data_IF_826648867325
#
_entry.id   IF_826648867325
#
_cell.length_a   1.000
_cell.length_b   1.000
_cell.length_c   1.000
_cell.angle_alpha   90.00
_cell.angle_beta   90.00
_cell.angle_gamma   90.00
#
_symmetry.space_group_name_H-M   'P 1'
#
loop_
_entity.id
_entity.type
_entity.pdbx_description
1 polymer ?
#
# COMPACT_ATOMS: atom_id res chain seq x y z
N UNK A 1 2.04 23.68 10.68
CA UNK A 1 1.28 22.01 11.09
C UNK A 1 2.06 22.07 12.52
N UNK A 2 1.99 21.00 13.14
CA UNK A 2 2.95 20.56 14.40
C UNK A 2 3.20 18.69 13.78
N UNK A 3 4.50 18.77 13.42
CA UNK A 3 4.90 17.57 12.85
C UNK A 3 5.54 16.35 13.89
N UNK A 4 5.53 15.38 13.93
CA UNK A 4 5.83 14.50 14.62
C UNK A 4 7.28 13.62 13.97
N UNK A 5 8.36 13.73 14.17
CA UNK A 5 9.31 13.09 13.40
C UNK A 5 10.13 11.84 13.92
N UNK A 6 8.86 10.67 13.36
CA UNK A 6 9.76 9.41 14.30
C UNK A 6 11.04 8.70 14.06
N UNK A 7 11.88 8.69 14.82
CA UNK A 7 13.10 7.65 14.52
C UNK A 7 13.57 6.77 15.44
N UNK A 8 14.30 5.39 14.69
CA UNK A 8 14.50 4.23 15.82
C UNK A 8 15.93 5.03 16.52
N UNK A 9 15.60 4.05 18.19
CA UNK A 9 16.39 4.02 18.78
C UNK A 9 17.05 3.32 19.06
N UNK A 10 18.54 3.40 19.26
CA UNK A 10 19.29 2.22 18.74
C UNK A 10 20.51 1.36 20.04
N UNK A 11 20.01 2.81 20.91
CA UNK A 11 20.49 2.81 22.51
C UNK A 11 20.86 1.57 23.10
N UNK A 12 19.97 0.51 22.76
CA UNK A 12 19.81 -1.51 23.33
C UNK A 12 19.64 -2.00 22.12
N UNK A 13 20.01 -1.47 20.65
CA UNK A 13 20.04 -2.54 20.08
C UNK A 13 21.63 -3.02 19.51
N UNK A 14 21.61 -4.38 19.19
CA UNK A 14 23.56 -4.43 19.01
C UNK A 14 23.16 -4.48 17.27
N UNK A 15 21.65 -3.71 16.45
CA UNK A 15 22.38 -3.92 15.34
C UNK A 15 23.00 -2.79 14.52
N UNK A 16 23.79 -3.37 13.77
CA UNK A 16 25.35 -2.64 13.37
C UNK A 16 25.15 -1.40 12.22
N UNK A 17 23.59 -1.79 11.82
CA UNK A 17 22.97 -0.24 10.49
C UNK A 17 22.78 1.04 11.99
N UNK A 18 22.50 0.91 13.23
CA UNK A 18 22.96 2.16 13.93
C UNK A 18 23.92 3.09 13.14
N UNK A 19 24.70 2.65 13.46
CA UNK A 19 26.27 3.31 12.37
C UNK A 19 26.29 3.92 11.36
N UNK A 20 25.31 3.87 10.18
CA UNK A 20 24.74 4.43 9.16
C UNK A 20 23.67 4.93 8.97
N UNK A 21 22.56 4.87 10.56
CA UNK A 21 21.39 5.35 10.27
C UNK A 21 21.94 6.87 11.32
N UNK A 22 22.42 8.03 11.33
CA UNK A 22 22.61 9.16 11.78
C UNK A 22 21.61 9.90 12.34
N UNK A 23 21.07 10.23 13.43
CA UNK A 23 20.17 11.28 13.67
C UNK A 23 19.94 12.19 12.93
N UNK A 24 18.53 12.02 12.19
CA UNK A 24 18.27 13.58 11.53
C UNK A 24 17.27 14.20 11.38
N UNK A 25 18.18 15.65 11.85
CA UNK A 25 17.07 16.45 12.52
C UNK A 25 16.47 17.37 11.08
N UNK A 26 15.18 17.52 10.77
CA UNK A 26 14.19 18.10 9.72
C UNK A 26 13.93 19.52 9.65
N UNK A 27 14.35 20.23 11.20
CA UNK A 27 13.68 21.67 11.29
C UNK A 27 14.01 22.90 9.98
N UNK A 28 15.01 22.37 9.59
CA UNK A 28 15.49 23.40 8.10
C UNK A 28 14.37 22.74 6.76
N UNK A 29 14.27 21.61 7.25
CA UNK A 29 13.79 20.63 5.42
C UNK A 29 12.41 21.00 6.10
N UNK A 30 11.92 21.40 7.33
CA UNK A 30 10.22 21.51 6.98
C UNK A 30 10.54 23.17 7.94
N UNK A 31 11.09 23.95 7.34
CA UNK A 31 10.72 25.18 8.04
C UNK A 31 9.54 25.92 7.61
N UNK A 32 9.35 26.09 9.08
CA UNK A 32 7.52 27.17 8.91
C UNK A 32 6.17 26.16 9.54
N UNK A 33 7.06 24.82 10.13
CA UNK A 33 6.49 23.56 11.08
C UNK A 33 6.82 23.69 12.03
N UNK A 34 6.01 23.53 13.10
CA UNK A 34 6.44 23.43 14.92
C UNK A 34 7.19 21.79 14.71
N UNK A 35 8.10 20.92 14.62
CA UNK A 35 8.65 20.01 14.61
C UNK A 35 9.09 19.24 15.55
N UNK A 36 8.87 18.44 16.37
CA UNK A 36 8.95 17.71 16.96
C UNK A 36 9.65 16.24 17.05
N UNK A 37 10.74 16.04 17.57
CA UNK A 37 11.54 14.67 16.97
C UNK A 37 11.33 13.33 17.96
N UNK A 38 11.08 12.35 17.67
CA UNK A 38 11.12 11.43 18.81
C UNK A 38 11.91 9.94 18.80
N UNK A 39 12.60 9.63 19.34
CA UNK A 39 13.33 8.41 19.00
C UNK A 39 12.41 6.93 19.54
N UNK A 40 12.29 6.20 18.78
CA UNK A 40 11.37 4.77 20.09
C UNK A 40 12.36 3.66 20.07
N UNK A 41 11.64 3.10 20.99
CA UNK A 41 12.21 1.83 21.09
C UNK A 41 11.19 0.82 20.58
N UNK A 42 11.43 -0.56 20.05
CA UNK A 42 10.68 -1.50 19.65
C UNK A 42 10.12 -1.79 20.60
N UNK A 43 10.72 -1.95 21.99
CA UNK A 43 9.65 -2.49 23.15
C UNK A 43 8.60 -1.75 23.22
N UNK A 44 8.72 -0.58 22.79
CA UNK A 44 7.59 0.64 23.42
C UNK A 44 6.64 0.57 22.34
N UNK A 45 7.03 1.12 21.28
CA UNK A 45 6.20 1.77 19.80
C UNK A 45 4.83 1.98 20.22
N UNK A 46 3.96 1.13 20.52
CA UNK A 46 2.44 0.65 20.62
C UNK A 46 2.29 1.86 22.03
N UNK A 47 3.09 1.44 23.07
CA UNK A 47 2.53 2.82 24.45
C UNK A 47 2.98 4.33 23.86
N UNK A 48 4.32 4.56 23.08
CA UNK A 48 4.49 6.02 22.91
C UNK A 48 4.16 6.56 22.49
N UNK A 49 3.65 5.59 20.92
CA UNK A 49 2.82 6.32 20.08
C UNK A 49 1.57 6.52 20.52
N UNK A 50 0.75 5.88 21.15
CA UNK A 50 -0.33 6.19 22.20
C UNK A 50 -0.25 7.35 23.00
N UNK A 51 0.74 7.80 23.56
CA UNK A 51 0.86 8.97 24.56
C UNK A 51 1.08 9.93 23.62
N UNK A 52 1.91 10.10 22.49
CA UNK A 52 1.99 10.78 21.41
C UNK A 52 0.59 11.17 20.30
N UNK A 53 -0.44 10.49 20.71
CA UNK A 53 -1.48 10.55 19.69
C UNK A 53 -2.36 11.59 20.87
N UNK A 54 -2.17 11.75 21.71
CA UNK A 54 -2.92 13.14 22.43
C UNK A 54 -2.53 14.28 22.52
N UNK A 55 -1.30 14.60 21.74
CA UNK A 55 0.01 15.81 21.53
C UNK A 55 -0.78 17.08 20.97
N UNK A 56 -1.52 16.68 19.91
CA UNK A 56 -2.15 17.22 18.66
C UNK A 56 -1.14 17.63 17.50
N UNK A 57 -0.29 16.45 17.03
CA UNK A 57 0.39 16.58 15.81
C UNK A 57 -0.89 16.24 14.65
N UNK A 58 -0.02 16.92 13.20
CA UNK A 58 -1.00 16.98 11.95
C UNK A 58 -0.71 15.82 11.70
N UNK A 59 0.51 15.13 11.94
CA UNK A 59 1.11 14.00 10.55
C UNK A 59 2.52 13.49 11.74
N UNK A 60 2.77 12.64 11.72
CA UNK A 60 4.09 12.02 12.18
C UNK A 60 4.68 10.94 10.77
N UNK A 61 5.89 11.82 10.55
CA UNK A 61 6.72 11.63 9.85
C UNK A 61 7.51 10.37 10.17
N UNK A 62 7.30 9.50 9.70
CA UNK A 62 8.15 7.99 9.89
C UNK A 62 9.63 7.86 8.84
N UNK A 63 10.45 7.75 10.15
CA UNK A 63 11.66 7.22 9.35
C UNK A 63 12.12 6.06 9.90
N UNK A 64 11.39 5.33 10.69
CA UNK A 64 12.08 3.74 10.96
C UNK A 64 11.65 3.23 10.26
N UNK A 65 12.71 2.33 9.70
CA UNK A 65 12.95 1.17 8.42
C UNK A 65 14.07 0.05 9.37
N UNK A 66 13.39 -0.48 10.19
CA UNK A 66 14.05 -1.14 10.95
C UNK A 66 13.58 -2.80 10.54
N UNK A 67 14.15 -3.99 9.74
CA UNK A 67 13.52 -5.38 9.27
C UNK A 67 13.03 -5.87 10.27
N UNK A 68 11.91 -6.70 10.23
CA UNK A 68 10.71 -7.65 11.15
C UNK A 68 11.73 -8.24 12.26
N UNK A 69 12.89 -9.06 11.59
CA UNK A 69 13.73 -9.78 12.00
C UNK A 69 14.56 -8.97 13.37
N UNK A 70 14.52 -7.40 13.18
CA UNK A 70 15.71 -6.72 13.89
C UNK A 70 14.80 -6.31 15.33
N UNK A 71 16.17 -5.80 16.57
CA UNK A 71 15.25 -5.16 17.73
C UNK A 71 14.80 -3.73 17.73
N UNK A 72 15.03 -3.02 16.24
CA UNK A 72 15.24 -1.92 16.13
C UNK A 72 13.39 -1.70 15.10
N UNK A 73 12.67 -0.45 15.76
CA UNK A 73 11.59 -0.06 15.16
C UNK A 73 11.42 -0.20 13.80
N UNK A 74 10.34 -0.88 12.81
CA UNK A 74 10.33 -0.71 11.82
C UNK A 74 8.93 -0.97 11.61
N UNK A 75 8.16 -1.97 10.78
CA UNK A 75 6.88 -2.21 10.53
C UNK A 75 5.96 -2.27 12.28
N UNK A 76 6.57 -2.46 13.50
CA UNK A 76 5.58 -1.97 14.21
C UNK A 76 4.83 -0.81 14.51
N UNK A 77 5.78 0.43 13.95
CA UNK A 77 5.50 1.94 13.89
C UNK A 77 4.22 2.30 13.11
N UNK A 78 4.27 1.34 12.32
CA UNK A 78 3.23 1.19 10.63
C UNK A 78 1.97 0.90 11.70
N UNK A 79 1.83 -0.05 11.87
CA UNK A 79 1.02 -1.43 12.67
C UNK A 79 0.39 -0.25 13.54
N UNK A 80 1.06 0.31 14.54
CA UNK A 80 0.51 1.31 15.89
C UNK A 80 -0.12 2.12 14.94
N UNK A 81 0.70 3.09 14.08
CA UNK A 81 -0.26 4.52 13.42
C UNK A 81 -1.54 3.89 12.81
N UNK A 82 -1.38 2.81 12.16
CA UNK A 82 -2.78 2.63 12.09
C UNK A 82 -4.18 2.21 12.56
N UNK A 83 -3.62 1.57 13.63
CA UNK A 83 -3.80 0.84 15.12
C UNK A 83 -4.90 2.51 15.14
N UNK A 84 -3.73 3.23 15.53
CA UNK A 84 -4.38 4.60 16.63
C UNK A 84 -4.90 5.34 15.65
N UNK A 85 -5.02 4.85 14.48
CA UNK A 85 -5.61 5.86 13.13
C UNK A 85 -5.12 7.37 13.21
N UNK A 86 -4.14 6.96 12.99
CA UNK A 86 -2.83 8.67 12.88
C UNK A 86 -2.85 9.10 11.52
N UNK A 87 -2.42 10.30 11.07
CA UNK A 87 -2.21 10.21 9.93
C UNK A 87 -0.34 10.04 9.72
N UNK A 88 0.29 9.42 9.06
CA UNK A 88 1.41 9.00 8.78
C UNK A 88 2.19 8.98 7.28
N UNK A 89 3.64 8.90 7.29
CA UNK A 89 3.93 9.39 5.79
C UNK A 89 4.32 8.10 5.55
N UNK A 90 4.49 7.61 4.55
CA UNK A 90 5.14 6.07 4.18
C UNK A 90 4.20 5.32 3.63
N UNK A 91 4.35 3.76 3.35
CA UNK A 91 3.84 3.08 3.06
C UNK A 91 2.89 2.22 4.06
N UNK A 92 2.06 1.52 4.09
CA UNK A 92 0.70 0.82 5.06
C UNK A 92 1.57 -0.25 4.97
N UNK A 93 1.21 -1.29 6.11
CA UNK A 93 1.51 -2.28 6.36
C UNK A 93 1.82 -3.43 5.74
N UNK A 94 0.70 -3.39 4.64
CA UNK A 94 0.64 -4.38 3.41
C UNK A 94 1.62 -4.25 2.84
N UNK A 95 2.72 -3.52 2.24
CA UNK A 95 3.80 -2.86 1.29
C UNK A 95 5.13 -2.68 1.86
N UNK A 96 4.98 -3.22 3.74
CA UNK A 96 6.39 -3.10 3.75
C UNK A 96 7.77 -4.42 3.72
N UNK A 97 7.25 -5.18 3.40
CA UNK A 97 8.20 -6.26 3.41
C UNK A 97 7.46 -7.30 1.95
N UNK A 98 7.43 -6.43 0.42
CA UNK A 98 6.84 -7.08 -0.47
C UNK A 98 7.71 -8.05 -1.13
N UNK A 99 7.22 -9.12 -1.00
CA UNK A 99 8.30 -10.63 -2.05
C UNK A 99 8.63 -9.75 -3.21
N UNK A 100 10.24 -10.38 -3.87
CA UNK A 100 10.14 -9.66 -5.00
C UNK A 100 9.56 -10.19 -6.34
N UNK A 101 8.92 -11.91 -6.23
CA UNK A 101 8.38 -12.36 -7.03
C UNK A 101 7.06 -11.49 -7.10
N UNK A 102 6.62 -11.20 -5.56
CA UNK A 102 5.05 -10.32 -6.16
C UNK A 102 5.42 -9.00 -7.21
N UNK A 103 6.87 -8.23 -6.45
CA UNK A 103 7.24 -6.95 -7.03
C UNK A 103 7.31 -7.18 -8.82
N UNK A 104 7.79 -8.50 -9.10
CA UNK A 104 8.12 -8.78 -10.50
C UNK A 104 6.70 -8.80 -11.36
N UNK A 105 5.62 -9.79 -10.78
CA UNK A 105 4.52 -9.72 -11.61
C UNK A 105 3.85 -9.18 -11.36
N UNK A 106 3.49 -7.92 -10.80
CA UNK A 106 3.28 -6.58 -10.83
C UNK A 106 3.71 -5.76 -12.10
N UNK A 107 4.97 -5.60 -11.87
CA UNK A 107 6.01 -5.35 -13.06
C UNK A 107 5.31 -5.63 -14.51
N UNK A 108 5.45 -7.52 -14.57
CA UNK A 108 5.20 -7.68 -15.49
C UNK A 108 3.48 -7.46 -16.28
N UNK A 109 2.70 -7.25 -15.17
CA UNK A 109 1.16 -6.90 -15.24
C UNK A 109 0.72 -5.34 -15.48
N UNK A 110 1.66 -4.64 -15.28
CA UNK A 110 2.16 -2.84 -15.56
C UNK A 110 2.72 -2.99 -16.89
N UNK A 111 3.31 -4.34 -17.77
CA UNK A 111 3.96 -3.90 -18.86
C UNK A 111 5.07 -3.25 -19.10
N UNK A 112 6.14 -3.04 -17.81
CA UNK A 112 7.13 -3.27 -17.19
C UNK A 112 8.09 -4.12 -17.54
N UNK A 113 9.10 -4.34 -18.19
CA UNK A 113 10.02 -5.62 -18.28
C UNK A 113 10.33 -5.92 -16.66
N UNK A 114 10.74 -7.09 -16.56
CA UNK A 114 11.46 -7.13 -15.06
C UNK A 114 12.62 -8.67 -15.95
N UNK A 115 13.90 -8.78 -15.33
CA UNK A 115 14.53 -9.67 -15.28
C UNK A 115 14.29 -11.53 -15.57
N UNK A 116 13.91 -11.87 -16.27
CA UNK A 116 12.91 -13.64 -16.39
C UNK A 116 14.34 -14.04 -15.23
N UNK A 117 12.99 -14.63 -14.02
CA UNK A 117 14.00 -15.59 -12.62
C UNK A 117 13.68 -16.83 -12.65
N UNK A 118 13.96 -17.34 -11.81
CA UNK A 118 13.73 -18.32 -10.89
C UNK A 118 13.83 -18.29 -9.45
N UNK A 119 12.84 -19.26 -8.95
CA UNK A 119 12.59 -19.31 -7.13
C UNK A 119 13.38 -20.91 -7.01
N UNK A 120 14.68 -20.66 -6.20
CA UNK A 120 14.92 -22.06 -5.89
C UNK A 120 14.57 -21.92 -4.30
N UNK A 121 14.28 -23.09 -4.27
CA UNK A 121 13.59 -23.56 -2.84
C UNK A 121 14.35 -24.70 -2.12
N UNK A 122 14.23 -24.80 -0.66
CA UNK A 122 14.43 -25.98 -0.37
C UNK A 122 14.15 -27.43 -0.70
N UNK A 123 13.27 -27.55 -1.27
CA UNK A 123 11.97 -28.51 -1.68
C UNK A 123 12.36 -28.52 -3.15
N UNK A 124 12.99 -27.92 -3.81
CA UNK A 124 12.58 -27.42 -5.43
C UNK A 124 14.24 -27.44 -5.93
N UNK A 125 14.86 -28.39 -6.39
CA UNK A 125 16.06 -28.41 -6.88
C UNK A 125 16.13 -27.64 -8.36
N UNK A 126 17.15 -27.07 -8.60
CA UNK A 126 17.78 -26.04 -9.56
C UNK A 126 17.43 -26.37 -10.83
N UNK A 127 17.81 -28.05 -11.02
CA UNK A 127 17.38 -28.97 -11.77
C UNK A 127 16.39 -28.76 -13.17
N UNK A 128 15.21 -28.05 -12.52
CA UNK A 128 14.24 -28.55 -13.63
C UNK A 128 13.80 -27.20 -13.99
N UNK A 129 14.38 -26.05 -13.79
CA UNK A 129 14.24 -24.81 -14.56
C UNK A 129 15.21 -23.68 -15.17
N UNK A 130 16.59 -24.38 -14.99
CA UNK A 130 17.59 -23.28 -15.35
C UNK A 130 17.74 -23.31 -17.21
N UNK A 131 16.73 -24.54 -17.43
CA UNK A 131 16.86 -24.85 -18.80
C UNK A 131 16.45 -23.34 -19.96
N UNK A 132 15.67 -22.29 -19.32
CA UNK A 132 14.82 -21.26 -19.93
C UNK A 132 15.59 -19.73 -19.78
N UNK A 133 16.76 -19.53 -18.64
CA UNK A 133 17.29 -18.40 -18.21
C UNK A 133 18.72 -18.59 -19.37
N UNK A 134 19.01 -17.85 -19.80
CA UNK A 134 20.61 -16.93 -20.32
C UNK A 134 21.70 -16.72 -19.01
N UNK A 135 22.87 -17.31 -19.11
CA UNK A 135 23.45 -16.80 -18.86
C UNK A 135 24.36 -15.44 -19.03
N UNK A 136 25.08 -14.51 -18.22
CA UNK A 136 25.06 -14.88 -17.13
C UNK A 136 23.75 -14.43 -16.30
N UNK A 137 23.74 -15.33 -14.88
CA UNK A 137 22.47 -15.22 -14.31
C UNK A 137 23.31 -14.63 -12.69
N UNK A 138 22.27 -14.03 -12.09
CA UNK A 138 22.73 -13.24 -10.74
C UNK A 138 21.87 -14.07 -9.47
N UNK A 139 22.48 -14.63 -8.45
CA UNK A 139 22.07 -15.17 -7.20
C UNK A 139 21.62 -14.20 -6.16
N UNK A 140 20.43 -13.96 -5.32
CA UNK A 140 20.13 -13.57 -4.51
C UNK A 140 19.52 -13.91 -3.31
N UNK A 141 18.68 -13.16 -2.64
CA UNK A 141 18.13 -14.01 -1.51
C UNK A 141 16.63 -13.04 -2.08
N UNK A 142 15.66 -14.31 -2.21
CA UNK A 142 14.62 -13.88 -2.26
C UNK A 142 13.88 -12.75 -1.35
N UNK A 143 14.13 -13.13 0.29
CA UNK A 143 13.94 -12.06 1.42
C UNK A 143 14.89 -12.07 2.08
N UNK A 144 15.49 -10.47 1.16
CA UNK A 144 16.79 -9.75 2.73
C UNK A 144 16.67 -8.22 1.50
N UNK A 145 16.68 -7.18 2.04
CA UNK A 145 16.61 -5.81 2.03
C UNK A 145 18.36 -5.83 1.86
N UNK A 146 18.55 -4.32 1.49
CA UNK A 146 20.44 -4.29 1.27
C UNK A 146 21.49 -4.57 0.61
N UNK A 147 20.97 -5.81 -0.47
CA UNK A 147 22.12 -6.31 -1.19
C UNK A 147 22.58 -7.55 0.04
N UNK A 148 22.10 -7.70 1.15
CA UNK A 148 22.57 -8.95 2.12
C UNK A 148 22.35 -9.94 1.45
N UNK A 149 23.71 -10.89 1.73
CA UNK A 149 24.12 -11.81 0.67
C UNK A 149 25.08 -12.10 -0.67
N UNK A 150 24.96 -10.90 -0.97
CA UNK A 150 24.82 -10.27 -2.66
C UNK A 150 26.84 -10.21 -2.71
N UNK A 151 27.65 -10.48 -2.91
CA UNK A 151 28.97 -10.77 -2.98
C UNK A 151 29.59 -10.79 -4.50
N UNK A 152 30.84 -11.08 -4.82
CA UNK A 152 31.65 -11.57 -5.89
C UNK A 152 30.89 -13.04 -6.74
N UNK A 153 30.50 -13.96 -6.01
CA UNK A 153 29.65 -14.76 -6.15
C UNK A 153 28.74 -14.95 -6.70
N UNK A 154 27.69 -13.98 -6.47
CA UNK A 154 25.82 -13.72 -6.86
C UNK A 154 26.14 -13.41 -8.38
N UNK A 155 27.33 -13.27 -9.04
CA UNK A 155 27.50 -13.46 -10.44
C UNK A 155 27.63 -14.30 -10.82
N UNK A 156 26.86 -15.39 -11.40
CA UNK A 156 27.29 -16.63 -12.05
C UNK A 156 27.25 -16.95 -13.52
N UNK A 157 28.24 -17.39 -14.17
CA UNK A 157 28.41 -17.76 -15.28
C UNK A 157 28.67 -18.93 -16.04
N UNK A 158 27.99 -19.67 -15.57
CA UNK A 158 28.03 -21.39 -16.04
C UNK A 158 26.94 -22.52 -15.18
N UNK A 159 26.71 -23.36 -15.27
CA UNK A 159 25.65 -24.52 -14.49
C UNK A 159 26.38 -24.77 -12.83
N UNK A 160 27.95 -24.99 -13.11
CA UNK A 160 29.16 -25.35 -11.92
C UNK A 160 28.85 -23.95 -10.82
N UNK A 161 29.01 -22.76 -11.40
CA UNK A 161 29.25 -21.59 -10.42
C UNK A 161 27.69 -21.70 -9.57
N UNK A 162 26.51 -21.81 -10.82
CA UNK A 162 25.36 -21.79 -10.04
C UNK A 162 24.76 -22.68 -9.14
N UNK A 163 24.95 -23.92 -9.26
CA UNK A 163 24.71 -24.91 -8.11
C UNK A 163 25.51 -24.52 -7.09
N UNK A 164 26.57 -24.26 -6.97
CA UNK A 164 27.64 -23.94 -5.92
C UNK A 164 27.18 -22.60 -4.93
N UNK A 165 26.71 -21.56 -5.76
CA UNK A 165 26.02 -20.72 -5.38
C UNK A 165 24.99 -20.48 -4.25
N UNK A 166 23.77 -21.42 -5.52
CA UNK A 166 22.55 -21.62 -4.69
C UNK A 166 22.87 -22.29 -3.21
N UNK A 167 23.61 -23.48 -3.52
CA UNK A 167 23.84 -24.21 -2.22
C UNK A 167 24.24 -23.25 -1.28
N UNK A 168 25.44 -22.76 -1.55
CA UNK A 168 25.74 -21.67 -0.09
C UNK A 168 25.25 -21.14 0.06
N UNK A 169 24.22 -20.32 -0.55
CA UNK A 169 23.01 -19.34 0.06
C UNK A 169 21.72 -20.09 0.82
N UNK A 170 21.40 -21.29 0.42
CA UNK A 170 20.82 -22.06 1.26
C UNK A 170 21.02 -22.17 2.50
N UNK A 171 22.65 -22.01 2.92
CA UNK A 171 22.84 -22.36 4.43
C UNK A 171 22.47 -21.13 5.15
N UNK A 172 21.95 -20.13 4.39
CA UNK A 172 21.57 -18.89 5.05
C UNK A 172 20.06 -18.11 5.12
N UNK A 173 19.59 -18.77 3.69
CA UNK A 173 18.15 -17.89 3.35
C UNK A 173 17.24 -19.30 2.74
N UNK A 174 15.77 -19.37 3.17
CA UNK A 174 15.11 -20.09 3.10
C UNK A 174 14.87 -20.33 1.56
N UNK A 175 14.29 -19.31 0.65
CA UNK A 175 14.57 -18.82 -0.48
C UNK A 175 15.41 -17.87 -1.35
N UNK A 176 15.76 -18.81 -2.71
CA UNK A 176 16.92 -17.83 -3.52
C UNK A 176 16.26 -17.29 -4.45
N UNK A 177 16.64 -16.06 -4.99
CA UNK A 177 16.27 -15.52 -6.41
C UNK A 177 17.31 -15.64 -7.18
N UNK A 178 16.89 -16.48 -8.60
CA UNK A 178 17.68 -16.66 -9.55
C UNK A 178 17.56 -15.73 -10.84
N UNK A 179 18.21 -14.83 -10.78
CA UNK A 179 17.57 -14.01 -12.17
C UNK A 179 18.72 -14.06 -13.66
N UNK A 180 18.52 -13.72 -14.72
CA UNK A 180 18.67 -12.94 -15.92
C UNK A 180 19.97 -11.90 -15.97
N UNK A 181 21.55 -11.88 -15.63
CA UNK A 181 21.98 -10.78 -15.27
C UNK A 181 21.74 -9.99 -16.05
N UNK A 182 21.36 -8.60 -16.28
CA UNK A 182 20.83 -7.39 -17.63
C UNK A 182 22.30 -6.93 -16.87
N UNK A 183 23.51 -6.59 -18.20
CA UNK A 183 24.50 -5.65 -18.23
C UNK A 183 23.92 -4.64 -18.59
N UNK A 184 24.52 -3.66 -17.86
CA UNK A 184 23.94 -2.64 -18.80
C UNK A 184 24.09 -1.46 -17.25
N UNK A 185 23.38 -0.17 -17.30
CA UNK A 185 23.69 1.13 -16.04
C UNK A 185 22.30 0.45 -15.41
N UNK A 186 22.76 1.12 -13.99
CA UNK A 186 21.85 0.79 -12.82
C UNK A 186 21.35 2.53 -12.68
N UNK A 187 20.08 2.49 -12.77
CA UNK A 187 18.89 3.75 -12.31
C UNK A 187 18.72 3.42 -11.08
N UNK A 188 18.16 4.51 -10.60
CA UNK A 188 17.11 4.66 -9.30
C UNK A 188 16.46 6.06 -9.31
N UNK A 189 15.31 5.84 -8.85
CA UNK A 189 13.75 6.59 -8.98
C UNK A 189 13.45 6.56 -7.57
N UNK A 190 13.12 7.71 -7.40
CA UNK A 190 11.79 7.97 -6.15
C UNK A 190 10.69 8.47 -6.68
N UNK A 191 9.77 7.94 -6.07
CA UNK A 191 8.31 7.97 -6.12
C UNK A 191 7.21 8.59 -5.08
N UNK A 192 6.56 9.04 -5.65
CA UNK A 192 5.75 9.60 -4.26
C UNK A 192 4.19 9.43 -4.80
N UNK A 193 3.20 8.74 -3.93
CA UNK A 193 1.64 8.86 -4.20
C UNK A 193 1.15 10.61 -4.58
N UNK A 194 -0.04 10.61 -5.20
CA UNK A 194 -0.66 11.70 -5.15
C UNK A 194 -1.40 12.39 -3.72
N UNK A 195 -1.51 13.34 -3.55
CA UNK A 195 -2.47 14.21 -2.13
C UNK A 195 -3.89 13.81 -2.68
N UNK A 196 -3.76 14.11 -3.88
CA UNK A 196 -5.53 14.28 -4.98
C UNK A 196 -5.55 12.86 -4.92
N UNK A 197 -7.12 11.83 -5.10
CA UNK A 197 -7.39 10.70 -5.05
C UNK A 197 -7.42 10.55 -6.22
N UNK A 198 -7.61 11.41 -7.41
CA UNK A 198 -7.59 10.84 -8.55
C UNK A 198 -6.32 11.83 -9.22
N UNK A 199 -5.37 12.16 -8.60
CA UNK A 199 -4.06 11.79 -8.89
C UNK A 199 -3.18 11.41 -8.96
N UNK A 200 -2.12 11.30 -10.11
CA UNK A 200 -1.42 10.53 -10.21
C UNK A 200 -0.18 10.55 -9.50
N UNK A 201 0.59 9.71 -9.11
CA UNK A 201 2.34 9.52 -8.18
C UNK A 201 3.21 10.32 -9.48
N UNK A 202 3.99 11.14 -8.64
CA UNK A 202 5.32 11.67 -9.50
C UNK A 202 6.90 10.67 -9.16
N UNK A 203 6.93 10.06 -10.52
CA UNK A 203 8.75 9.99 -10.11
C UNK A 203 9.92 11.00 -10.46
N UNK A 204 10.66 11.24 -9.59
CA UNK A 204 11.64 12.18 -9.38
C UNK A 204 12.70 12.26 -10.29
N UNK A 205 13.61 13.07 -10.59
CA UNK A 205 14.92 12.78 -11.25
C UNK A 205 15.58 11.75 -11.12
N UNK A 206 15.63 11.04 -12.17
CA UNK A 206 16.36 9.43 -11.64
C UNK A 206 17.54 9.81 -11.96
N UNK A 207 18.61 8.93 -10.89
CA UNK A 207 20.28 8.85 -10.50
C UNK A 207 20.82 7.69 -11.25
N UNK A 208 21.96 7.90 -11.72
CA UNK A 208 22.84 6.48 -12.01
C UNK A 208 23.45 6.15 -11.11
N UNK A 209 23.66 4.88 -10.73
CA UNK A 209 25.26 4.41 -9.71
C UNK A 209 26.25 4.37 -10.65
N UNK A 210 27.36 4.88 -10.42
CA UNK A 210 28.44 5.00 -11.56
C UNK A 210 29.53 3.54 -10.40
N UNK A 211 29.64 2.73 -11.12
CA UNK A 211 30.09 1.30 -10.53
C UNK A 211 31.02 1.60 -10.30
N UNK A 212 32.63 1.19 -9.44
CA UNK A 212 33.61 1.60 -9.42
C UNK A 212 34.32 0.09 -10.51
N UNK A 213 35.33 0.78 -11.12
CA UNK A 213 35.53 -0.74 -11.91
C UNK A 213 36.62 -1.85 -11.16
N UNK A 214 36.48 -2.55 -11.66
CA UNK A 214 35.70 -3.60 -12.58
C UNK A 214 34.26 -4.20 -12.40
N UNK A 215 34.21 -3.95 -11.12
CA UNK A 215 32.81 -4.07 -10.78
C UNK A 215 31.27 -3.44 -11.47
N UNK A 216 30.45 -4.39 -11.59
CA UNK A 216 29.83 -4.07 -12.26
C UNK A 216 27.75 -4.14 -11.75
N UNK A 217 27.86 -3.92 -10.79
CA UNK A 217 26.76 -4.65 -10.03
C UNK A 217 26.98 -3.81 -8.33
N UNK A 218 25.96 -3.47 -7.75
CA UNK A 218 25.92 -3.27 -6.52
C UNK A 218 26.13 -4.78 -5.01
N UNK A 219 26.97 -4.15 -4.59
CA UNK A 219 27.00 -5.49 -3.20
C UNK A 219 26.88 -5.25 -2.19
N UNK A 220 26.46 -5.15 -0.77
CA UNK A 220 26.86 -5.33 0.23
C UNK A 220 27.85 -4.34 0.59
N UNK A 221 28.93 -4.32 0.69
CA UNK A 221 30.51 -4.23 0.98
C UNK A 221 30.74 -2.67 -0.09
N UNK A 222 29.73 -2.50 -1.18
CA UNK A 222 30.12 -0.93 -2.17
C UNK A 222 29.00 -0.16 -1.42
N UNK A 223 27.97 -0.68 -0.41
CA UNK A 223 27.14 0.57 0.09
C UNK A 223 27.47 1.75 0.55
N UNK A 224 29.13 1.41 1.56
CA UNK A 224 30.03 2.04 1.76
C UNK A 224 29.99 3.48 0.81
N UNK A 225 30.20 2.96 -0.34
CA UNK A 225 30.52 3.67 -1.84
C UNK A 225 29.69 4.62 -2.64
N UNK A 226 28.39 4.05 -2.00
CA UNK A 226 27.35 5.06 -2.69
C UNK A 226 27.27 6.05 -1.73
N UNK A 227 27.80 6.06 -0.72
CA UNK A 227 28.14 7.32 0.07
C UNK A 227 29.13 8.39 -0.29
N UNK A 228 30.09 7.94 -2.01
CA UNK A 228 30.46 8.74 -2.09
C UNK A 228 29.96 9.78 -2.89
N UNK A 229 30.00 11.24 -3.39
CA UNK A 229 29.57 11.81 -4.02
C UNK A 229 29.35 11.59 -5.62
N UNK A 230 30.36 10.98 -5.98
CA UNK A 230 30.58 10.92 -7.55
C UNK A 230 30.19 9.57 -7.62
N UNK A 231 29.73 8.94 -7.11
CA UNK A 231 28.77 7.25 -7.69
C UNK A 231 27.29 7.77 -8.15
N UNK A 232 26.82 8.29 -7.19
CA UNK A 232 25.30 9.08 -7.88
C UNK A 232 25.23 10.35 -8.78
N UNK A 233 25.06 9.65 -10.10
CA UNK A 233 24.93 10.67 -11.00
C UNK A 233 23.25 11.07 -11.69
N UNK A 234 22.89 12.05 -11.90
CA UNK A 234 21.58 12.37 -12.23
C UNK A 234 21.84 11.90 -13.48
N UNK A 235 20.26 11.53 -13.99
CA UNK A 235 20.52 10.92 -15.18
C UNK A 235 20.20 12.31 -16.70
N UNK A 236 21.26 12.88 -17.26
CA UNK A 236 21.03 13.40 -18.61
C UNK A 236 20.31 13.64 -20.02
N UNK A 237 20.35 11.85 -19.96
CA UNK A 237 19.30 11.69 -20.86
C UNK A 237 18.05 11.89 -20.79
N UNK A 238 17.26 12.92 -21.24
CA UNK A 238 15.92 13.44 -20.74
C UNK A 238 15.09 12.32 -21.58
N UNK A 239 14.97 11.48 -22.59
CA UNK A 239 14.33 10.50 -23.24
C UNK A 239 14.50 9.24 -22.46
N UNK A 240 15.83 8.88 -22.00
CA UNK A 240 15.48 8.11 -20.77
C UNK A 240 15.18 8.36 -19.87
N UNK A 241 15.37 9.02 -19.22
CA UNK A 241 14.35 9.36 -17.99
C UNK A 241 13.06 9.46 -17.27
N UNK A 242 12.28 10.26 -19.25
CA UNK A 242 11.21 10.01 -19.04
C UNK A 242 10.69 8.97 -18.88
N UNK A 243 11.26 7.71 -19.83
CA UNK A 243 10.71 6.12 -19.69
C UNK A 243 10.96 5.58 -18.56
N UNK A 244 12.15 6.11 -17.69
CA UNK A 244 12.38 5.40 -16.57
C UNK A 244 11.08 5.85 -15.16
N UNK A 245 11.10 7.09 -15.57
CA UNK A 245 9.79 7.92 -14.99
C UNK A 245 8.67 7.00 -15.10
N UNK A 246 8.52 7.00 -16.19
CA UNK A 246 6.93 6.35 -16.80
C UNK A 246 7.03 4.76 -15.93
N UNK A 247 7.68 4.07 -16.89
CA UNK A 247 8.26 2.68 -15.76
C UNK A 247 7.64 2.50 -14.39
N UNK A 248 8.43 3.68 -13.72
CA UNK A 248 7.82 3.59 -12.07
C UNK A 248 6.83 4.02 -11.32
N UNK A 249 5.78 4.73 -12.10
CA UNK A 249 4.84 4.98 -12.17
C UNK A 249 3.54 3.51 -12.89
N UNK A 250 3.74 3.65 -13.70
CA UNK A 250 3.34 2.24 -14.22
C UNK A 250 3.34 1.27 -13.01
N UNK A 251 4.89 1.03 -11.98
CA UNK A 251 4.37 -0.53 -11.57
C UNK A 251 3.89 0.32 -10.27
N UNK A 252 3.75 1.40 -9.51
CA UNK A 252 3.57 2.13 -8.41
C UNK A 252 1.91 1.88 -8.84
N UNK A 253 1.44 2.26 -9.61
CA UNK A 253 -0.37 2.27 -9.85
C UNK A 253 -0.41 0.62 -9.90
N UNK A 254 0.68 -0.38 -10.21
CA UNK A 254 -0.13 -1.86 -10.69
C UNK A 254 0.50 -2.06 -9.07
N UNK A 255 0.64 -1.50 -7.94
CA UNK A 255 0.74 -1.69 -6.43
C UNK A 255 -0.20 -1.39 -5.93
N UNK A 256 -1.06 0.10 -6.19
CA UNK A 256 -1.99 0.44 -5.41
C UNK A 256 -1.18 1.13 -4.59
N UNK A 257 -0.02 1.48 -4.69
CA UNK A 257 0.55 1.56 -3.82
C UNK A 257 0.65 3.29 -3.10
N UNK A 258 0.21 3.20 -1.66
CA UNK A 258 0.64 4.98 -0.73
C UNK A 258 2.48 5.20 -0.07
N UNK A 259 2.13 6.60 -0.30
CA UNK A 259 3.49 7.33 0.50
C UNK A 259 4.21 7.68 -0.53
N UNK A 260 5.41 6.53 -0.10
CA UNK A 260 6.63 6.86 -1.74
C UNK A 260 7.11 5.76 -1.50
N UNK A 261 8.38 5.66 -2.73
CA UNK A 261 8.96 4.44 -2.61
C UNK A 261 10.14 4.40 -3.49
N UNK A 262 11.72 4.12 -3.45
CA UNK A 262 12.71 4.02 -4.55
C UNK A 262 12.56 2.62 -5.41
N UNK A 263 12.61 2.86 -6.24
CA UNK A 263 12.24 1.86 -7.29
C UNK A 263 13.66 1.60 -8.25
N UNK A 264 14.79 0.71 -8.45
CA UNK A 264 15.98 0.25 -8.96
C UNK A 264 15.55 -0.66 -10.06
N UNK A 265 16.15 -0.15 -11.41
CA UNK A 265 16.40 -0.16 -12.14
C UNK A 265 17.21 -1.06 -13.70
N UNK A 266 17.53 -1.50 -14.16
CA UNK A 266 18.65 -1.62 -15.23
C UNK A 266 18.40 -1.30 -16.56
N UNK A 267 19.08 -0.48 -17.51
CA UNK A 267 19.08 -0.55 -18.68
C UNK A 267 20.18 -1.42 -19.59
N UNK A 268 19.64 -2.20 -20.67
CA UNK A 268 20.57 -2.83 -21.37
C UNK A 268 21.65 -2.09 -22.26
N UNK A 269 22.02 -2.56 -23.25
CA UNK A 269 23.06 -1.51 -24.15
C UNK A 269 21.82 -1.30 -25.85
N UNK A 270 20.63 -1.54 -25.64
CA UNK A 270 19.89 -1.27 -26.40
C UNK A 270 18.74 -0.47 -25.75
N UNK A 271 19.15 -0.04 -24.73
CA UNK A 271 18.17 1.02 -23.53
C UNK A 271 16.69 0.47 -23.75
N UNK A 272 16.96 -0.72 -23.10
CA UNK A 272 15.69 -1.51 -22.95
C UNK A 272 15.83 -1.68 -21.08
N UNK A 273 14.60 -1.17 -20.59
CA UNK A 273 14.53 -0.76 -19.06
C UNK A 273 14.07 -2.13 -18.60
N UNK A 274 14.91 -2.35 -17.53
CA UNK A 274 14.08 -4.04 -16.37
C UNK A 274 14.03 -2.95 -15.15
N UNK A 275 12.69 -3.42 -14.33
CA UNK A 275 12.75 -3.08 -13.24
C UNK A 275 13.49 -4.48 -12.30
N UNK A 276 14.50 -3.93 -10.93
CA UNK A 276 14.60 -4.96 -10.18
C UNK A 276 13.59 -4.74 -8.87
N UNK A 277 13.63 -4.31 -8.60
CA UNK A 277 12.96 -4.11 -7.05
C UNK A 277 12.57 -2.62 -6.89
N UNK A 278 11.43 -2.45 -5.67
CA UNK A 278 10.87 -1.43 -5.20
C UNK A 278 11.09 -1.57 -3.52
N UNK A 279 11.75 -0.54 -2.92
CA UNK A 279 11.61 -0.23 -1.39
C UNK A 279 11.22 0.91 -0.83
N UNK A 280 9.67 0.01 -0.40
CA UNK A 280 8.51 1.27 0.13
C UNK A 280 9.27 2.04 1.54
N UNK A 281 9.59 1.85 2.47
CA UNK A 281 10.86 2.01 3.54
C UNK A 281 12.50 2.75 2.86
N UNK A 282 12.13 3.28 1.95
CA UNK A 282 13.54 3.38 1.73
C UNK A 282 14.17 4.99 2.26
N UNK A 283 15.59 5.01 3.12
CA UNK A 283 15.54 6.30 3.76
C UNK A 283 15.87 7.20 2.83
N UNK A 284 16.18 8.30 3.81
CA UNK A 284 15.65 9.83 2.86
C UNK A 284 16.29 10.71 4.02
N UNK A 285 16.77 11.55 3.94
CA UNK A 285 17.11 12.58 4.62
C UNK A 285 18.47 12.87 5.33
N UNK A 286 18.95 11.55 4.89
CA UNK A 286 20.27 11.98 5.34
C UNK A 286 21.39 12.94 4.84
N UNK A 287 22.34 13.63 5.68
CA UNK A 287 23.25 14.65 5.37
C UNK A 287 24.67 14.38 6.33
N UNK A 288 25.67 15.26 5.67
CA UNK A 288 26.82 15.17 6.25
C UNK A 288 28.10 14.05 6.18
N UNK A 289 27.83 13.38 4.87
CA UNK A 289 28.27 12.23 3.83
C UNK A 289 27.79 10.94 4.03
N UNK A 290 26.40 10.79 4.37
CA UNK A 290 26.00 9.45 4.90
C UNK A 290 24.51 9.92 4.18
N UNK A 291 24.88 10.66 2.81
CA UNK A 291 23.76 10.60 1.48
C UNK A 291 23.98 9.37 1.09
N UNK A 292 22.34 8.94 0.93
CA UNK A 292 22.14 7.85 0.15
C UNK A 292 21.73 7.87 -1.86
N UNK A 293 21.37 7.01 -2.18
CA UNK A 293 20.97 7.24 -3.77
C UNK A 293 19.41 8.41 -4.04
N UNK A 294 18.47 8.01 -2.45
CA UNK A 294 17.59 8.68 -2.98
C UNK A 294 17.59 10.14 -2.27
N UNK A 295 18.54 10.49 -1.15
CA UNK A 295 19.16 12.21 -1.23
C UNK A 295 19.58 12.43 -2.53
N UNK A 296 20.34 11.76 -3.13
CA UNK A 296 20.80 12.53 -4.39
C UNK A 296 19.79 12.70 -5.69
N UNK A 297 18.83 11.50 -5.33
CA UNK A 297 17.59 11.95 -6.02
C UNK A 297 17.04 13.55 -5.85
N UNK A 298 16.94 13.67 -4.08
CA UNK A 298 16.37 14.61 -3.61
C UNK A 298 17.20 16.04 -3.93
N UNK A 299 18.73 16.26 -4.07
CA UNK A 299 19.67 16.89 -4.41
C UNK A 299 19.16 17.37 -5.53
N UNK A 300 18.99 16.47 -6.87
CA UNK A 300 19.37 16.76 -8.21
C UNK A 300 17.00 16.94 -8.66
N UNK A 301 16.79 16.74 -7.96
CA UNK A 301 15.23 17.22 -8.73
C UNK A 301 14.80 18.33 -8.04
N UNK A 302 13.93 19.12 -8.86
CA UNK A 302 13.46 20.23 -8.43
C UNK A 302 12.79 20.78 -7.24
N UNK A 303 11.98 19.56 -7.19
CA UNK A 303 11.06 19.45 -5.58
C UNK A 303 11.81 19.86 -4.44
N UNK A 304 13.09 19.04 -4.56
CA UNK A 304 14.10 18.98 -3.60
C UNK A 304 13.88 18.52 -2.10
N UNK A 305 14.64 18.39 -1.24
CA UNK A 305 14.08 18.12 0.43
C UNK A 305 12.87 18.15 0.56
N UNK A 306 13.02 19.55 0.52
CA UNK A 306 11.38 20.69 1.52
C UNK A 306 10.18 19.92 0.47
N UNK A 307 10.50 20.29 -0.46
CA UNK A 307 9.17 20.16 -1.54
C UNK A 307 8.94 18.55 -1.62
N UNK A 308 9.75 17.62 -1.11
CA UNK A 308 9.53 15.64 -1.05
C UNK A 308 9.06 16.01 0.18
N UNK A 309 9.84 16.64 1.19
CA UNK A 309 9.11 16.27 2.95
C UNK A 309 7.33 17.05 2.48
N UNK A 310 7.50 17.85 2.22
CA UNK A 310 5.74 18.72 2.10
C UNK A 310 4.54 17.73 1.36
N UNK A 311 5.34 17.39 -0.07
CA UNK A 311 4.76 16.26 -0.17
C UNK A 311 4.43 15.16 -0.04
N UNK A 312 4.74 14.31 0.99
CA UNK A 312 4.12 12.78 1.71
C UNK A 312 3.81 13.29 2.71
N UNK A 313 3.90 14.79 3.43
CA UNK A 313 3.15 14.87 4.51
C UNK A 313 1.82 15.24 4.23
N UNK A 314 1.49 15.81 2.87
CA UNK A 314 0.36 16.38 2.23
C UNK A 314 -0.39 15.04 1.92
N UNK A 315 -0.03 13.67 1.25
CA UNK A 315 -0.11 12.43 1.49
C UNK A 315 -0.54 11.77 2.05
N UNK A 316 0.74 11.81 3.26
CA UNK A 316 0.09 10.96 4.25
C UNK A 316 -1.57 11.91 5.48
N UNK A 317 -1.85 13.01 5.34
CA UNK A 317 -2.65 13.69 5.63
C UNK A 317 -3.79 13.08 4.84
N UNK A 318 -3.70 13.71 3.69
CA UNK A 318 -5.17 13.13 2.73
C UNK A 318 -5.66 11.73 2.68
N UNK A 319 -5.12 11.27 2.99
CA UNK A 319 -4.71 9.69 2.86
C UNK A 319 -5.71 9.23 4.26
N UNK A 320 -5.34 9.91 5.62
CA UNK A 320 -6.07 9.51 6.72
C UNK A 320 -7.45 10.16 6.94
N UNK A 321 -7.21 11.30 5.99
CA UNK A 321 -8.43 12.21 5.59
C UNK A 321 -9.78 11.33 4.70
N UNK A 322 -9.36 10.51 4.08
CA UNK A 322 -9.96 9.52 2.68
C UNK A 322 -10.29 8.62 3.90
N UNK A 323 -9.88 7.92 4.66
CA UNK A 323 -10.15 6.85 5.47
C UNK A 323 -11.27 6.77 6.71
N UNK A 324 -10.97 8.64 6.97
CA UNK A 324 -12.15 8.75 8.06
C UNK A 324 -13.75 8.55 7.66
N UNK A 325 -14.38 7.35 8.01
CA UNK A 325 -15.50 7.33 7.82
C UNK A 325 -16.77 8.40 8.24
N UNK A 326 -17.48 8.87 7.49
CA UNK A 326 -19.04 9.57 7.95
C UNK A 326 -20.09 8.96 8.64
N UNK A 327 -19.39 7.82 9.15
CA UNK A 327 -20.23 7.14 9.98
C UNK A 327 -19.56 6.27 11.04
N UNK A 328 -20.44 5.78 12.29
CA UNK A 328 -20.44 5.08 13.34
C UNK A 328 -21.43 4.01 13.42
N UNK A 329 -20.91 2.84 13.87
CA UNK A 329 -21.92 1.40 14.51
C UNK A 329 -22.48 1.74 15.53
N UNK A 330 -23.83 2.22 16.09
CA UNK A 330 -24.12 2.36 17.61
C UNK A 330 -25.14 1.34 17.76
N UNK A 331 -25.34 0.46 18.25
CA UNK A 331 -26.51 -0.45 19.01
C UNK A 331 -27.30 0.58 20.18
N UNK A 332 -28.81 0.25 20.08
CA UNK A 332 -29.29 0.25 20.97
C UNK A 332 -30.49 -1.26 21.30
N UNK A 333 -30.50 -1.31 22.91
CA UNK A 333 -31.52 -2.17 23.40
C UNK A 333 -32.91 -2.83 22.91
N UNK A 334 -32.95 -2.20 21.66
CA UNK A 334 -34.37 -1.74 21.18
C UNK A 334 -34.87 -1.95 19.69
N UNK A 335 -33.68 -1.63 19.12
CA UNK A 335 -33.48 -1.58 17.93
C UNK A 335 -32.40 -2.33 17.05
N UNK A 336 -30.97 -2.98 17.91
CA UNK A 336 -30.37 -3.99 17.39
C UNK A 336 -29.50 -2.54 16.70
N UNK A 337 -28.19 -2.72 15.97
CA UNK A 337 -27.50 -1.72 15.62
C UNK A 337 -27.70 -1.16 13.76
N UNK A 338 -27.45 0.07 14.16
CA UNK A 338 -27.41 0.41 13.18
C UNK A 338 -26.11 1.84 12.72
N UNK A 339 -25.85 2.65 11.51
CA UNK A 339 -24.87 3.92 11.63
C UNK A 339 -25.15 4.89 11.70
N UNK A 340 -24.67 5.43 12.09
CA UNK A 340 -25.01 7.11 12.78
C UNK A 340 -23.86 8.20 12.00
N UNK A 341 -24.43 9.51 11.44
CA UNK A 341 -23.54 10.22 10.92
C UNK A 341 -22.36 10.55 12.38
N UNK A 342 -20.89 10.47 11.80
CA UNK A 342 -20.02 10.83 12.84
C UNK A 342 -19.83 12.75 12.77
N UNK A 343 -20.46 13.55 11.56
CA UNK A 343 -20.46 14.93 11.08
C UNK A 343 -21.87 15.28 10.44
N UNK A 344 -21.54 16.28 10.53
CA UNK A 344 -23.01 16.97 9.08
C UNK A 344 -22.29 16.62 7.91
N UNK A 345 -23.30 15.81 7.17
CA UNK A 345 -23.33 15.43 5.88
C UNK A 345 -23.98 16.08 5.00
N UNK A 346 -23.54 16.91 3.26
CA UNK A 346 -24.13 17.61 2.95
C UNK A 346 -24.75 16.74 1.85
N UNK A 347 -26.17 16.90 1.04
CA UNK A 347 -26.79 16.20 0.14
C UNK A 347 -25.89 16.43 -0.81
N UNK A 348 -25.95 14.89 -1.61
CA UNK A 348 -25.17 14.30 -2.48
C UNK A 348 -23.38 13.94 -2.14
N UNK A 349 -23.37 13.90 -0.42
CA UNK A 349 -22.11 13.53 -0.25
C UNK A 349 -21.95 11.91 -0.42
N UNK A 350 -20.90 11.45 -0.52
CA UNK A 350 -20.87 10.03 0.02
C UNK A 350 -20.55 9.96 0.83
N UNK A 351 -21.49 8.67 1.78
CA UNK A 351 -21.60 8.64 3.18
C UNK A 351 -20.98 7.14 3.03
N UNK A 352 -20.81 6.02 2.31
CA UNK A 352 -20.29 4.50 2.19
C UNK A 352 -19.80 4.53 0.61
N UNK A 353 -18.47 4.62 0.78
CA UNK A 353 -17.95 4.09 -0.88
C UNK A 353 -18.12 2.59 -0.51
N UNK A 354 -18.79 2.18 -1.33
CA UNK A 354 -18.87 0.39 -1.96
C UNK A 354 -18.31 0.32 -3.82
N UNK A 355 -18.02 1.25 -4.22
CA UNK A 355 -17.14 1.67 -5.77
C UNK A 355 -16.28 0.77 -5.12
N UNK A 356 -15.55 -0.45 -6.07
CA UNK A 356 -14.11 -1.20 -6.07
C UNK A 356 -13.51 -1.32 -4.59
N UNK A 357 -14.88 -1.82 -3.55
CA UNK A 357 -14.52 -2.40 -2.39
C UNK A 357 -14.61 -3.86 -2.66
N UNK A 358 -13.29 -4.75 -1.58
CA UNK A 358 -14.22 -5.82 -1.58
C UNK A 358 -15.39 -6.59 -0.82
N UNK A 359 -16.09 -7.53 -1.42
CA UNK A 359 -16.99 -7.85 -1.32
C UNK A 359 -17.04 -9.02 -1.63
N UNK A 360 -18.43 -10.03 -0.76
CA UNK A 360 -18.20 -11.35 -0.80
C UNK A 360 -19.35 -11.35 -2.39
N UNK A 361 -19.20 -11.72 -3.21
CA UNK A 361 -20.22 -12.03 -4.71
C UNK A 361 -20.53 -13.55 -4.66
N UNK A 362 -21.82 -13.86 -4.88
CA UNK A 362 -22.37 -15.11 -5.14
C UNK A 362 -23.39 -15.83 -5.54
N UNK A 363 -23.40 -16.73 -6.21
CA UNK A 363 -24.55 -17.23 -7.33
C UNK A 363 -25.92 -17.73 -6.48
N UNK A 364 -26.89 -17.76 -6.56
CA UNK A 364 -27.93 -18.37 -5.89
C UNK A 364 -27.67 -19.69 -5.65
N UNK A 365 -27.31 -20.27 -7.15
CA UNK A 365 -26.87 -21.53 -6.78
C UNK A 365 -26.25 -22.39 -5.86
N UNK A 366 -24.92 -21.53 -5.65
CA UNK A 366 -24.00 -21.83 -4.65
C UNK A 366 -24.51 -22.08 -3.12
N UNK A 367 -25.28 -20.86 -2.71
CA UNK A 367 -25.61 -20.63 -1.94
C UNK A 367 -26.73 -21.82 -1.29
N UNK A 368 -27.40 -22.41 -2.47
CA UNK A 368 -28.51 -23.54 -2.05
C UNK A 368 -27.87 -24.84 -1.89
N UNK A 369 -27.15 -24.62 -2.50
CA UNK A 369 -25.73 -26.05 -2.87
C UNK A 369 -25.01 -26.34 -1.68
N UNK A 370 -23.98 -25.82 -1.24
CA UNK A 370 -23.04 -25.43 -0.75
C UNK A 370 -23.17 -25.19 0.39
N UNK A 371 -24.27 -23.92 1.06
CA UNK A 371 -24.26 -23.57 2.27
C UNK A 371 -25.08 -24.61 3.38
N UNK A 372 -25.12 -23.72 4.48
CA UNK A 372 -25.89 -24.59 5.80
C UNK A 372 -27.24 -23.68 5.66
N UNK A 373 -28.18 -24.30 6.16
CA UNK A 373 -29.38 -23.18 6.38
C UNK A 373 -29.53 -22.29 7.53
N UNK A 374 -28.33 -21.83 8.50
CA UNK A 374 -28.16 -20.87 8.77
C UNK A 374 -27.76 -19.64 7.84
N UNK A 375 -26.45 -20.22 7.12
CA UNK A 375 -25.95 -19.14 6.28
C UNK A 375 -26.96 -19.18 5.02
N UNK A 376 -27.44 -19.45 5.03
CA UNK A 376 -29.10 -19.02 3.66
C UNK A 376 -29.98 -18.46 4.02
N UNK A 377 -30.13 -18.34 5.31
CA UNK A 377 -30.96 -17.30 6.63
C UNK A 377 -30.00 -15.49 6.38
N UNK A 378 -29.02 -15.58 6.41
CA UNK A 378 -28.09 -14.63 6.40
C UNK A 378 -28.07 -13.87 5.05
N UNK A 379 -27.89 -15.21 3.80
CA UNK A 379 -28.21 -14.53 2.56
C UNK A 379 -29.65 -13.91 2.02
N UNK A 380 -30.48 -14.31 2.37
CA UNK A 380 -32.17 -14.12 2.18
C UNK A 380 -32.26 -12.37 3.13
N UNK A 381 -31.42 -12.22 4.07
CA UNK A 381 -31.57 -11.16 5.41
C UNK A 381 -31.11 -9.82 4.28
N UNK A 382 -29.65 -10.21 4.22
CA UNK A 382 -28.78 -9.36 3.58
C UNK A 382 -28.08 -9.21 2.26
N UNK A 383 -28.02 -10.29 1.04
CA UNK A 383 -28.04 -10.53 0.52
C UNK A 383 -28.94 -9.42 -0.67
N UNK A 384 -27.46 -8.61 -1.62
CA UNK A 384 -27.83 -7.18 -2.61
C UNK A 384 -28.13 -8.16 -4.24
N UNK A 385 -29.02 -7.82 -4.53
CA UNK A 385 -29.13 -8.15 -5.93
C UNK A 385 -28.16 -7.55 -7.23
N UNK A 386 -26.99 -7.95 -7.30
CA UNK A 386 -26.46 -7.50 -8.56
C UNK A 386 -26.73 -7.70 -10.04
N UNK A 387 -27.73 -8.68 -9.91
CA UNK A 387 -28.61 -9.21 -11.52
C UNK A 387 -29.30 -10.20 -10.83
N UNK A 388 -30.25 -10.59 -12.14
CA UNK A 388 -30.86 -11.40 -11.65
C UNK A 388 -30.45 -13.21 -10.06
N UNK A 389 -29.18 -13.68 -10.96
CA UNK A 389 -28.51 -14.86 -9.80
C UNK A 389 -27.83 -14.32 -9.05
N UNK A 390 -27.09 -13.19 -9.87
CA UNK A 390 -25.72 -13.01 -8.67
C UNK A 390 -25.84 -11.84 -7.98
N UNK A 391 -25.32 -11.84 -6.56
CA UNK A 391 -25.34 -11.09 -5.57
C UNK A 391 -24.48 -10.80 -5.10
N UNK A 392 -24.14 -9.70 -3.73
CA UNK A 392 -23.08 -8.95 -3.21
C UNK A 392 -24.02 -9.33 -1.55
N UNK A 393 -23.01 -9.68 -0.59
CA UNK A 393 -23.01 -9.98 0.53
C UNK A 393 -21.84 -9.07 1.55
N UNK A 394 -22.18 -8.49 2.53
CA UNK A 394 -21.06 -7.88 3.25
C UNK A 394 -19.61 -8.62 3.32
N UNK A 395 -18.78 -8.28 3.47
CA UNK A 395 -16.90 -8.64 3.71
C UNK A 395 -17.15 -10.29 4.33
N UNK A 396 -16.49 -10.87 4.60
CA UNK A 396 -15.80 -11.42 5.61
C UNK A 396 -15.15 -10.42 7.27
N UNK A 397 -14.78 -9.79 7.01
CA UNK A 397 -14.23 -8.98 7.88
C UNK A 397 -15.11 -8.34 8.34
N UNK A 398 -15.57 -8.29 9.98
CA UNK A 398 -17.10 -7.08 10.68
C UNK A 398 -16.51 -6.16 10.88
N UNK A 399 -14.88 -5.69 10.72
CA UNK A 399 -14.51 -3.84 11.06
C UNK A 399 -14.93 -3.15 9.84
N UNK A 400 -15.29 -4.14 8.56
CA UNK A 400 -15.69 -3.34 7.12
C UNK A 400 -17.45 -3.03 6.84
N UNK A 401 -18.40 -3.99 7.83
CA UNK A 401 -19.57 -3.68 8.22
C UNK A 401 -20.40 -2.48 8.28
N UNK A 402 -20.95 -2.37 7.90
CA UNK A 402 -21.80 -0.91 7.88
C UNK A 402 -23.53 -1.32 8.04
N UNK A 403 -24.76 -1.45 9.18
CA UNK A 403 -25.80 -1.95 8.82
C UNK A 403 -26.44 -0.73 9.08
N UNK A 404 -26.63 -0.90 7.59
CA UNK A 404 -28.09 0.38 7.37
C UNK A 404 -29.62 0.05 7.63
N UNK A 405 -30.38 0.59 8.60
CA UNK A 405 -31.75 0.07 9.14
C UNK A 405 -32.33 0.57 7.79
N UNK A 406 -33.24 0.27 7.77
CA UNK A 406 -34.92 0.41 6.45
C UNK A 406 -35.18 2.16 7.36
N UNK A 407 -35.92 2.87 6.64
CA UNK A 407 -37.11 4.33 6.80
C UNK A 407 -37.33 4.56 5.43
N UNK A 408 -38.85 4.33 5.39
CA UNK A 408 -39.70 5.06 4.29
C UNK A 408 -39.94 6.53 3.88
N UNK A 409 -39.31 7.23 4.49
CA UNK A 409 -38.29 8.41 4.61
C UNK A 409 -37.19 8.67 4.59
N UNK A 410 -35.97 7.32 3.81
CA UNK A 410 -34.57 7.36 4.23
C UNK A 410 -33.64 8.82 3.78
N UNK A 411 -32.88 9.20 4.46
CA UNK A 411 -32.02 10.02 4.46
C UNK A 411 -30.61 9.81 3.63
N UNK A 412 -30.40 8.47 3.26
CA UNK A 412 -29.36 7.82 2.38
C UNK A 412 -30.05 7.17 1.00
N UNK A 413 -29.24 7.02 0.34
CA UNK A 413 -30.01 6.11 -1.08
C UNK A 413 -28.51 5.09 -1.66
N UNK A 414 -28.46 4.30 -2.61
CA UNK A 414 -27.84 4.12 -3.45
C UNK A 414 -27.20 5.08 -4.51
N UNK A 415 -26.14 4.57 -5.05
CA UNK A 415 -26.12 5.38 -6.57
C UNK A 415 -24.80 4.62 -6.89
N UNK A 416 -24.75 3.54 -7.94
CA UNK A 416 -24.39 2.72 -8.00
C UNK A 416 -24.16 1.56 -7.30
N UNK A 417 -22.81 1.62 -6.75
CA UNK A 417 -22.65 0.51 -4.94
C UNK A 417 -22.12 1.82 -3.69
N UNK A 418 -22.42 2.67 -4.26
CA UNK A 418 -21.99 3.88 -3.08
C UNK A 418 -23.36 4.37 -2.25
N UNK A 419 -23.41 4.37 -1.09
CA UNK A 419 -24.19 5.35 -0.43
C UNK A 419 -24.59 6.73 -0.37
N UNK A 420 -25.25 8.00 -1.04
CA UNK A 420 -25.10 8.72 -0.59
C UNK A 420 -26.37 9.51 0.26
N UNK A 421 -25.47 10.94 0.76
CA UNK A 421 -27.33 11.39 1.47
C UNK A 421 -28.11 12.19 0.35
N UNK A 422 -29.07 11.99 0.36
CA UNK A 422 -30.36 12.46 -0.19
C UNK A 422 -30.79 13.44 0.09
N UNK A 423 -30.69 14.24 1.76
CA UNK A 423 -30.35 15.66 1.72
C UNK A 423 -29.44 16.20 3.07
N UNK A 424 -29.27 17.24 3.24
CA UNK A 424 -28.66 17.56 4.36
C UNK A 424 -28.94 16.74 5.50
N UNK A 425 -27.94 15.69 6.68
CA UNK A 425 -27.99 15.07 7.43
C UNK A 425 -27.09 15.56 8.48
N UNK A 426 -27.93 16.08 9.43
CA UNK A 426 -26.73 16.40 11.05
C UNK A 426 -26.14 15.39 11.53
N UNK A 427 -25.21 15.66 12.64
CA UNK A 427 -24.31 14.51 12.89
C UNK A 427 -25.19 13.97 14.47
N UNK A 428 -24.74 12.66 14.42
CA UNK A 428 -25.59 12.13 15.86
C UNK A 428 -27.09 11.52 15.02
N UNK A 429 -27.51 11.73 13.82
CA UNK A 429 -28.73 10.97 13.23
C UNK A 429 -28.37 10.10 12.28
N UNK A 430 -29.30 8.93 12.88
CA UNK A 430 -29.20 7.58 11.82
C UNK A 430 -29.23 7.59 11.06
N UNK A 431 -28.25 6.79 9.90
CA UNK A 431 -28.36 6.79 8.43
C UNK A 431 -29.32 5.84 7.61
N UNK A 432 -30.38 6.03 7.15
CA UNK A 432 -31.66 5.02 6.61
C UNK A 432 -31.52 4.60 5.24
N UNK A 433 -31.88 3.49 4.74
CA UNK A 433 -31.83 3.41 3.11
C UNK A 433 -33.50 2.96 3.12
N UNK A 434 -33.72 2.68 1.90
CA UNK A 434 -35.41 2.58 1.72
C UNK A 434 -34.82 0.88 0.68
N UNK A 435 -34.76 -0.13 2.11
CA UNK A 435 -35.00 -1.22 1.95
C UNK A 435 -35.50 -1.84 0.32
N UNK A 436 -37.10 -1.52 -0.07
CA UNK A 436 -37.80 -1.90 -1.20
C UNK A 436 -37.66 -0.89 -2.33
N UNK A 437 -36.04 0.27 -2.38
CA UNK A 437 -36.04 0.75 -3.59
C UNK A 437 -34.91 -0.27 -4.12
N UNK A 438 -34.39 -0.72 -3.48
CA UNK A 438 -32.68 -1.99 -3.78
C UNK A 438 -33.32 -3.06 -4.45
N UNK A 439 -34.16 -4.18 -3.31
CA UNK A 439 -34.44 -5.58 -2.68
C UNK A 439 -34.93 -5.75 -3.87
N UNK A 440 -34.91 -7.15 -4.10
CA UNK A 440 -35.54 -8.08 -5.03
C UNK A 440 -36.88 -8.97 -5.18
N UNK A 441 -37.71 -9.27 -5.66
CA UNK A 441 -39.12 -9.94 -5.11
C UNK A 441 -38.44 -11.28 -4.84
N UNK A 442 -37.06 -11.50 -4.69
CA UNK A 442 -36.27 -12.86 -4.18
C UNK A 442 -35.94 -12.76 -2.93
N UNK A 443 -36.24 -11.56 -2.46
CA UNK A 443 -35.90 -10.74 -0.81
C UNK A 443 -36.68 -11.17 -0.17
N UNK A 444 -37.05 -11.86 1.29
CA UNK A 444 -37.28 -11.82 2.21
C UNK A 444 -38.11 -10.87 2.66
N UNK A 445 -39.31 -10.76 2.55
CA UNK A 445 -40.26 -9.24 3.32
C UNK A 445 -40.64 -9.25 4.45
N UNK A 446 -40.53 -7.97 4.99
CA UNK A 446 -40.57 -8.24 6.24
C UNK A 446 -41.79 -6.67 6.95
N UNK A 447 -42.36 -6.88 8.07
CA UNK A 447 -43.14 -5.80 8.48
C UNK A 447 -42.16 -4.49 9.08
N UNK A 448 -42.59 -3.44 8.93
CA UNK A 448 -41.75 -2.46 8.47
C UNK A 448 -42.42 -1.58 9.74
N UNK A 449 -41.49 -0.90 10.89
CA UNK A 449 -41.48 -0.54 12.29
C UNK A 449 -40.68 1.04 11.79
N UNK A 450 -40.62 1.58 10.94
CA UNK A 450 -39.54 3.30 10.68
C UNK A 450 -40.15 4.30 11.15
N UNK A 451 -41.83 4.21 12.00
CA UNK A 451 -42.59 5.17 12.46
C UNK A 451 -42.14 7.05 11.59
N UNK A 452 -41.93 6.88 10.07
CA UNK A 452 -42.19 7.73 9.33
C UNK A 452 -43.53 7.66 9.23
N UNK A 453 -44.24 9.25 8.79
CA UNK A 453 -45.37 9.46 8.13
C UNK A 453 -45.55 8.66 6.76
N UNK A 454 -44.99 8.06 6.32
CA UNK A 454 -45.26 7.47 4.85
C UNK A 454 -44.94 6.26 5.36
N UNK A 455 -45.15 5.79 5.85
CA UNK A 455 -44.69 3.73 6.40
C UNK A 455 -45.82 3.29 5.77
N UNK A 456 -44.81 2.48 4.87
CA UNK A 456 -45.27 1.30 4.07
C UNK A 456 -46.22 -0.36 4.72
N UNK A 457 -46.23 0.02 5.83
CA UNK A 457 -46.06 -1.09 6.65
C UNK A 457 -45.52 -2.58 6.74
N UNK A 458 -45.81 -3.16 5.46
CA UNK A 458 -44.77 -4.12 4.75
C UNK A 458 -43.50 -3.82 3.83
N UNK A 459 -42.33 -4.18 3.62
CA UNK A 459 -41.36 -4.21 2.73
C UNK A 459 -41.43 -5.74 1.90
N UNK A 460 -41.83 -5.23 0.62
CA UNK A 460 -41.32 -6.02 -0.19
C UNK A 460 -40.41 -5.77 -1.29
N UNK A 461 -39.61 -6.40 -1.73
CA UNK A 461 -38.53 -6.12 -2.73
C UNK A 461 -39.15 -6.26 -4.25
N UNK A 462 -38.60 -5.55 -5.37
CA UNK A 462 -39.23 -5.26 -6.75
C UNK A 462 -38.92 -6.26 -7.25
N UNK A 463 -40.02 -6.90 -8.38
CA UNK A 463 -39.73 -7.69 -9.33
C UNK A 463 -38.43 -7.03 -10.52
N UNK A 464 -37.51 -7.90 -10.31
CA UNK A 464 -36.46 -7.66 -11.66
C UNK A 464 -35.40 -6.53 -11.45
N UNK A 465 -35.80 -6.08 -9.67
CA UNK A 465 -34.50 -5.31 -8.88
C UNK A 465 -33.24 -5.28 -9.00
N UNK A 466 -32.32 -4.70 -9.49
CA UNK A 466 -31.01 -5.01 -9.26
C UNK A 466 -29.94 -3.53 -9.72
N UNK A 467 -28.71 -4.27 -8.85
CA UNK A 467 -27.70 -2.94 -9.76
C UNK A 467 -27.77 -2.67 -11.18
N UNK A 468 -27.52 -3.88 -12.19
CA UNK A 468 -27.60 -3.88 -13.51
C UNK A 468 -29.04 -3.12 -14.11
N UNK A 469 -29.63 -3.69 -13.32
CA UNK A 469 -31.30 -2.80 -13.46
C UNK A 469 -31.53 -1.47 -13.32
N UNK A 470 -30.76 -0.87 -12.40
CA UNK A 470 -31.25 0.60 -11.65
C UNK A 470 -30.15 1.12 -12.86
N UNK A 471 -29.16 0.37 -13.20
CA UNK A 471 -27.66 1.56 -13.85
C UNK A 471 -28.05 1.75 -15.22
N UNK A 472 -28.71 0.79 -16.19
CA UNK A 472 -29.97 0.81 -17.09
C UNK A 472 -30.46 1.92 -17.28
N UNK A 473 -30.87 2.31 -16.19
CA UNK A 473 -32.36 3.73 -15.85
C UNK A 473 -31.48 4.95 -16.05
N UNK A 474 -30.25 4.93 -15.66
CA UNK A 474 -29.47 6.20 -15.85
C UNK A 474 -28.73 6.44 -16.63
N UNK A 475 -28.71 5.83 -17.76
CA UNK A 475 -28.00 6.38 -18.76
C UNK A 475 -29.24 6.45 -19.89
#
# INVERSE_FOLDING_TARGET
MKICVLQPDYSASDVDYGTWDPYRDLTTILAGHTVDHVKLDKRFTFRDLKALSTQGYDCFLNLCEGYPEWDVPGIDVIDALERLNLPFTGPSSTYYDVPKTLMKYVAYAAGVRTPKYLLATTDQPVDLVAADLAFPLFVKAAHAGDSRGIDARSLVRDRESLDRQVAAMHAEFRDVLVEEYIEGRELTVLIVASPDERGDPIALTPVEYVFPTPIKYKTYANKTSELHPNANIPVHDAALAARVRDAAMQVFRGFEAVGYGRMDFRVDAADNIYFLEVNFTCSVFYAGGYEGSADYILKYDPLGQSGFAERIIAEGIARHRRRQKAYAVRGNAIAGYGIFATRNISAGDVVFVGEGRANRIVTQRHVHTSWRTEDQKIFRQYAYPLSDDVFMLWETDPMAWAPQNHSCDPNTAFDGLNVVARRSIPKDTELTLDYGAFLSDRSEPFTCHCTAANCRGMIVGTQGNSVTARERTRQ
#
